data_IF_464913082741
#
_entry.id   IF_464913082741
#
_cell.length_a   1.000
_cell.length_b   1.000
_cell.length_c   1.000
_cell.angle_alpha   90.00
_cell.angle_beta   90.00
_cell.angle_gamma   90.00
#
_symmetry.space_group_name_H-M   'P 1'
#
loop_
_entity.id
_entity.type
_entity.pdbx_description
1 polymer ?
#
# COMPACT_ATOMS: atom_id res chain seq x y z
N UNK A 1 23.71 -22.08 9.44
CA UNK A 1 21.99 -21.99 10.12
C UNK A 1 21.66 -21.47 8.51
N UNK A 2 20.68 -22.20 8.08
CA UNK A 2 19.80 -21.23 6.36
C UNK A 2 18.98 -20.78 6.46
N UNK A 3 19.24 -19.50 6.86
CA UNK A 3 18.33 -17.89 7.03
C UNK A 3 19.12 -16.71 5.91
N UNK A 4 18.54 -16.14 5.33
CA UNK A 4 18.77 -15.42 4.08
C UNK A 4 18.82 -13.97 5.26
N UNK A 5 17.96 -14.05 5.94
CA UNK A 5 17.82 -12.14 6.86
C UNK A 5 17.59 -11.54 5.72
N UNK A 6 17.18 -12.29 4.78
CA UNK A 6 16.27 -10.52 3.91
C UNK A 6 14.79 -10.52 4.26
N UNK A 7 14.22 -9.57 3.93
CA UNK A 7 12.56 -9.25 4.46
C UNK A 7 12.64 -8.29 3.34
N UNK A 8 11.75 -8.41 2.94
CA UNK A 8 10.44 -7.34 1.89
C UNK A 8 9.09 -7.45 2.57
N UNK A 9 8.54 -5.98 2.85
CA UNK A 9 7.53 -6.03 3.49
C UNK A 9 6.39 -5.16 2.13
N UNK A 10 5.34 -5.81 2.12
CA UNK A 10 4.78 -5.88 0.79
C UNK A 10 3.41 -5.37 1.23
N UNK A 11 2.49 -3.96 0.50
CA UNK A 11 1.48 -4.06 0.59
C UNK A 11 0.43 -5.19 0.35
N UNK A 12 -0.50 -5.02 1.02
CA UNK A 12 -1.05 -6.57 1.19
C UNK A 12 -2.04 -7.09 -0.56
N UNK A 13 -2.44 -5.98 -1.67
CA UNK A 13 -2.83 -6.46 -2.29
C UNK A 13 -1.89 -6.98 -3.14
N UNK A 14 -0.60 -6.87 -3.18
CA UNK A 14 0.26 -7.56 -3.59
C UNK A 14 0.21 -9.20 -3.54
N UNK A 15 -0.12 -9.21 -2.28
CA UNK A 15 -0.29 -11.11 -1.82
C UNK A 15 -1.34 -11.58 -2.16
N UNK A 16 -2.54 -10.58 -2.17
CA UNK A 16 -3.55 -10.76 -2.08
C UNK A 16 -4.93 -9.91 -3.22
N UNK A 17 -5.07 -9.92 -4.39
CA UNK A 17 -5.79 -9.43 -5.35
C UNK A 17 -7.39 -9.31 -4.58
N UNK A 18 -7.65 -10.22 -3.97
CA UNK A 18 -8.60 -10.23 -3.40
C UNK A 18 -9.48 -9.15 -2.10
N UNK A 19 -8.61 -8.36 -2.14
CA UNK A 19 -8.55 -7.03 -1.37
C UNK A 19 -8.43 -6.14 -1.90
N UNK A 20 -8.56 -5.95 -3.23
CA UNK A 20 -8.79 -4.82 -4.38
C UNK A 20 -9.74 -4.39 -4.63
N UNK A 21 -10.28 -3.05 -4.85
CA UNK A 21 -11.89 -2.59 -5.54
C UNK A 21 -11.81 -3.39 -6.28
N UNK A 22 -12.79 -3.81 -6.63
CA UNK A 22 -13.67 -3.96 -8.06
C UNK A 22 -14.09 -2.85 -8.94
N UNK A 23 -13.53 -2.91 -10.47
CA UNK A 23 -13.33 -4.11 -10.90
C UNK A 23 -11.84 -4.06 -11.59
N UNK A 24 -10.75 -4.10 -10.12
CA UNK A 24 -9.22 -3.45 -10.71
C UNK A 24 -8.27 -4.37 -10.33
N UNK A 25 -9.18 -5.50 -9.82
CA UNK A 25 -7.50 -6.68 -9.91
C UNK A 25 -7.46 -6.91 -11.00
N UNK A 26 -6.27 -7.19 -11.58
CA UNK A 26 -4.98 -7.52 -13.23
C UNK A 26 -4.96 -8.78 -12.59
N UNK A 27 -4.87 -9.31 -11.40
CA UNK A 27 -4.10 -10.81 -11.59
C UNK A 27 -5.10 -11.18 -10.11
N UNK A 28 -4.86 -12.71 -10.10
CA UNK A 28 -6.18 -13.76 -9.18
C UNK A 28 -5.90 -13.32 -7.69
N UNK A 29 -4.81 -13.44 -7.43
CA UNK A 29 -4.12 -13.60 -5.62
C UNK A 29 -2.92 -13.10 -5.68
N UNK A 30 -1.80 -13.62 -5.75
CA UNK A 30 -0.55 -12.68 -5.74
C UNK A 30 -0.14 -12.25 -6.92
N UNK A 31 0.69 -11.06 -7.27
CA UNK A 31 1.22 -10.53 -8.25
C UNK A 31 2.47 -11.15 -8.82
N UNK A 32 2.64 -12.54 -8.91
CA UNK A 32 3.74 -13.14 -9.68
C UNK A 32 4.76 -12.65 -10.17
N UNK A 33 4.49 -11.96 -10.87
CA UNK A 33 5.44 -10.96 -12.42
C UNK A 33 6.68 -10.43 -11.18
N UNK A 34 6.12 -9.65 -10.48
CA UNK A 34 6.98 -8.81 -9.18
C UNK A 34 7.40 -9.59 -8.84
N UNK A 35 7.11 -10.71 -7.98
CA UNK A 35 7.33 -10.98 -6.79
C UNK A 35 8.17 -12.68 -6.55
N UNK A 36 8.20 -13.24 -7.81
CA UNK A 36 9.07 -14.38 -8.57
C UNK A 36 10.35 -14.17 -8.02
N UNK A 37 10.73 -13.34 -8.62
CA UNK A 37 12.65 -12.88 -8.34
C UNK A 37 13.03 -12.81 -7.12
N UNK A 38 12.57 -12.68 -5.94
CA UNK A 38 13.06 -12.19 -4.67
C UNK A 38 12.65 -13.63 -3.72
N UNK A 39 11.16 -14.39 -4.20
CA UNK A 39 10.73 -15.70 -3.87
C UNK A 39 12.03 -16.47 -4.24
N UNK A 40 12.74 -16.53 -5.46
CA UNK A 40 13.78 -17.40 -5.51
C UNK A 40 14.90 -17.32 -5.28
N UNK A 41 15.31 -15.82 -4.65
CA UNK A 41 16.40 -15.92 -3.97
C UNK A 41 16.58 -16.13 -2.10
N UNK A 42 15.20 -16.75 -1.65
CA UNK A 42 15.10 -17.25 -0.78
C UNK A 42 14.54 -15.82 0.65
N UNK A 43 14.43 -14.60 -0.50
CA UNK A 43 13.82 -13.28 0.36
C UNK A 43 12.34 -13.42 1.31
N UNK A 44 12.40 -13.47 2.14
CA UNK A 44 11.21 -13.62 3.56
C UNK A 44 10.21 -12.22 3.13
N UNK A 45 8.98 -12.48 3.55
CA UNK A 45 7.83 -11.68 3.10
C UNK A 45 6.83 -11.12 4.46
N UNK A 46 7.04 -9.84 4.59
CA UNK A 46 6.25 -9.45 5.72
C UNK A 46 4.67 -8.61 5.51
N UNK A 47 3.94 -9.41 5.30
CA UNK A 47 2.78 -8.80 4.87
C UNK A 47 2.04 -7.49 5.54
N UNK A 48 2.09 -6.34 5.04
CA UNK A 48 1.12 -5.33 5.37
C UNK A 48 -0.15 -5.75 5.64
N UNK A 49 -1.32 -4.96 6.64
CA UNK A 49 -2.64 -5.60 6.27
C UNK A 49 -3.24 -4.01 5.63
N UNK A 50 -4.52 -4.45 4.34
CA UNK A 50 -4.78 -3.93 3.97
C UNK A 50 -5.74 -2.31 4.78
N UNK A 51 -5.27 -1.37 4.61
CA UNK A 51 -6.01 -0.29 5.18
C UNK A 51 -7.52 -0.11 5.01
N UNK A 52 -7.66 -0.12 3.51
CA UNK A 52 -9.40 0.10 3.06
C UNK A 52 -10.08 -1.18 3.64
N UNK A 53 -9.80 -2.56 3.72
CA UNK A 53 -10.42 -3.63 3.35
C UNK A 53 -10.91 -3.13 5.39
N UNK A 54 -9.94 -3.18 6.69
CA UNK A 54 -9.62 -3.37 7.44
C UNK A 54 -10.20 -2.44 8.10
N UNK A 55 -11.02 -1.00 7.43
CA UNK A 55 -11.47 0.38 7.23
C UNK A 55 -12.89 0.25 6.93
N UNK A 56 -12.97 0.00 5.64
CA UNK A 56 -14.54 0.16 5.08
C UNK A 56 -14.87 -1.40 4.26
N UNK A 57 -14.65 -2.44 4.72
CA UNK A 57 -14.59 -4.15 4.24
C UNK A 57 -14.78 -3.79 2.61
N UNK A 58 -14.58 -5.17 1.66
CA UNK A 58 -14.25 -5.11 0.95
C UNK A 58 -15.45 -4.92 -0.14
N UNK A 59 -16.73 -4.63 0.51
CA UNK A 59 -18.03 -4.03 -0.37
C UNK A 59 -17.86 -2.56 -0.53
N UNK A 60 -16.45 -1.74 -0.91
CA UNK A 60 -16.56 -0.20 -0.87
C UNK A 60 -16.29 0.39 -2.42
N UNK A 61 -16.25 1.58 -2.58
CA UNK A 61 -16.25 2.12 -4.04
C UNK A 61 -14.50 2.93 -3.54
N UNK A 62 -14.12 3.04 -4.92
CA UNK A 62 -12.96 3.34 -4.91
C UNK A 62 -12.98 5.02 -5.02
N UNK A 63 -12.15 4.98 -3.70
CA UNK A 63 -11.91 6.06 -3.08
C UNK A 63 -10.46 6.97 -3.42
N UNK A 64 -10.69 8.62 -3.48
CA UNK A 64 -9.31 9.36 -3.54
C UNK A 64 -8.54 9.45 -1.88
N UNK A 65 -7.52 9.98 -2.24
CA UNK A 65 -6.66 10.40 -1.01
C UNK A 65 -7.21 11.23 0.36
N UNK A 66 -8.30 12.09 -0.34
CA UNK A 66 -8.83 13.05 0.51
C UNK A 66 -10.26 12.47 1.48
N UNK A 67 -10.87 11.25 1.05
CA UNK A 67 -11.21 10.31 1.67
C UNK A 67 -10.93 9.64 2.97
N UNK A 68 -9.57 9.82 2.81
CA UNK A 68 -9.08 9.19 3.73
C UNK A 68 -7.95 9.37 4.42
N UNK A 69 -7.88 10.74 4.05
CA UNK A 69 -7.15 11.93 4.42
C UNK A 69 -7.39 12.47 5.63
N UNK A 70 -7.83 11.80 6.78
CA UNK A 70 -8.41 12.61 7.87
C UNK A 70 -7.87 11.86 9.19
N UNK A 71 -7.92 12.49 10.61
CA UNK A 71 -7.72 12.10 11.61
C UNK A 71 -7.82 10.64 12.37
N UNK A 72 -8.96 10.45 12.08
CA UNK A 72 -9.90 8.97 11.94
C UNK A 72 -8.84 7.76 11.35
N UNK A 73 -8.92 7.80 10.37
CA UNK A 73 -8.57 7.00 9.59
C UNK A 73 -6.73 6.74 9.55
N UNK A 74 -5.82 7.87 10.04
CA UNK A 74 -4.74 8.00 9.96
C UNK A 74 -4.30 6.82 11.70
N UNK A 75 -5.22 7.58 12.45
CA UNK A 75 -5.42 6.78 13.80
C UNK A 75 -5.61 5.32 13.50
N UNK A 76 -6.12 4.85 12.29
CA UNK A 76 -6.39 3.27 12.53
C UNK A 76 -5.79 2.89 11.14
N UNK A 77 -4.54 3.53 10.30
CA UNK A 77 -3.31 3.22 10.15
C UNK A 77 -2.06 2.61 10.84
N UNK A 78 -2.22 3.40 11.82
CA UNK A 78 -1.10 3.15 12.90
C UNK A 78 -1.26 1.93 13.68
N UNK A 79 -2.64 2.05 14.58
CA UNK A 79 -3.19 0.84 14.90
C UNK A 79 -2.85 -0.41 14.21
N UNK A 80 -3.65 -0.45 13.23
CA UNK A 80 -3.08 -1.97 12.35
C UNK A 80 -1.36 -2.10 11.95
N UNK A 81 -1.19 -1.09 11.43
CA UNK A 81 0.56 -1.19 11.37
C UNK A 81 1.47 -1.59 12.56
N UNK A 82 1.20 -1.04 14.19
CA UNK A 82 1.81 -1.84 14.81
C UNK A 82 2.27 -2.95 15.46
N UNK A 83 1.59 -3.54 15.27
CA UNK A 83 1.72 -5.35 15.17
C UNK A 83 3.00 -5.82 14.01
N UNK A 84 2.59 -5.13 13.05
CA UNK A 84 3.40 -5.17 11.92
C UNK A 84 4.92 -4.51 12.26
N UNK A 85 5.16 -3.66 13.04
CA UNK A 85 6.43 -2.88 13.12
C UNK A 85 6.98 -3.21 14.35
N UNK A 86 6.49 -3.60 15.29
CA UNK A 86 6.72 -4.82 16.34
C UNK A 86 7.13 -5.88 16.10
N UNK A 87 7.12 -6.82 15.11
CA UNK A 87 7.43 -7.78 14.52
C UNK A 87 8.99 -7.51 13.56
N UNK A 88 8.90 -6.55 12.84
CA UNK A 88 9.97 -5.53 12.04
C UNK A 88 10.85 -5.08 12.95
N UNK A 89 11.01 -4.20 14.12
CA UNK A 89 11.98 -4.34 15.28
C UNK A 89 12.40 -5.55 15.81
N UNK A 90 11.88 -6.46 15.78
CA UNK A 90 12.49 -7.68 16.55
C UNK A 90 13.72 -8.91 15.19
N UNK A 91 12.80 -8.41 13.88
CA UNK A 91 13.80 -8.86 12.92
C UNK A 91 15.06 -8.22 13.23
N UNK A 92 15.09 -6.38 12.72
CA UNK A 92 15.94 -5.98 12.91
C UNK A 92 17.57 -6.09 14.11
N UNK A 93 16.33 -6.20 15.28
CA UNK A 93 17.59 -6.70 16.19
C UNK A 93 18.09 -7.81 16.42
N UNK A 94 17.47 -8.68 15.23
CA UNK A 94 17.90 -10.10 15.10
C UNK A 94 19.08 -10.00 13.94
N UNK A 95 19.24 -9.10 13.45
CA UNK A 95 20.12 -8.56 12.27
C UNK A 95 19.77 -8.93 11.24
N UNK A 96 17.94 -9.03 10.95
CA UNK A 96 17.76 -9.09 9.56
C UNK A 96 17.75 -8.15 8.84
N UNK A 97 17.88 -7.74 7.21
CA UNK A 97 17.92 -6.59 6.82
C UNK A 97 16.51 -6.54 6.07
N UNK A 98 15.81 -5.01 6.42
CA UNK A 98 14.72 -4.72 5.35
C UNK A 98 15.07 -4.23 4.22
N UNK A 99 14.92 -5.04 3.16
CA UNK A 99 15.95 -4.50 2.01
C UNK A 99 14.33 -3.58 0.93
N UNK A 100 13.40 -3.77 1.73
CA UNK A 100 12.51 -2.40 0.85
C UNK A 100 11.21 -2.90 1.24
N UNK A 101 10.33 -1.84 1.11
CA UNK A 101 9.09 -1.80 1.28
C UNK A 101 8.35 -1.53 -0.26
N UNK A 102 7.01 -2.35 -0.66
CA UNK A 102 6.48 -1.81 -1.12
C UNK A 102 4.97 -1.96 -1.60
N UNK A 103 4.96 -0.60 -2.14
CA UNK A 103 3.97 -0.02 -2.38
C UNK A 103 3.02 -0.60 -3.99
N UNK A 104 2.34 0.22 -4.17
CA UNK A 104 1.36 0.17 -5.17
C UNK A 104 0.96 1.44 -5.67
N UNK A 105 1.38 2.32 -6.64
CA UNK A 105 0.80 3.46 -7.26
C UNK A 105 -0.13 3.97 -8.37
N UNK A 106 -1.18 4.30 -7.99
CA UNK A 106 -2.28 5.07 -7.67
C UNK A 106 -3.20 4.59 -6.86
N UNK A 107 -2.81 3.73 -6.12
CA UNK A 107 -3.27 3.80 -4.40
C UNK A 107 -3.73 4.70 -3.76
N UNK A 108 -5.18 5.14 -3.07
CA UNK A 108 -5.21 6.15 -2.41
C UNK A 108 -4.17 5.95 -1.48
N UNK A 109 -3.89 4.86 -0.33
CA UNK A 109 -3.15 4.33 0.53
C UNK A 109 -2.00 3.93 0.37
N UNK A 110 -1.78 3.13 -0.68
CA UNK A 110 -0.53 2.78 -0.72
C UNK A 110 0.48 2.61 -1.81
N UNK A 111 0.16 3.74 -2.17
CA UNK A 111 0.74 5.16 -3.54
C UNK A 111 2.35 5.32 -2.98
N UNK A 112 3.18 5.20 -3.47
CA UNK A 112 4.56 5.61 -3.33
C UNK A 112 4.66 7.34 -3.81
N UNK A 113 4.83 7.60 -5.22
CA UNK A 113 4.68 8.00 -5.99
C UNK A 113 4.02 8.88 -6.60
N UNK A 114 2.43 8.46 -6.64
CA UNK A 114 0.99 8.63 -7.36
C UNK A 114 0.20 8.25 -6.63
N UNK A 115 -0.76 9.06 -6.51
CA UNK A 115 -1.74 8.73 -5.38
C UNK A 115 -2.69 9.54 -6.31
N UNK A 116 -4.70 9.22 -6.56
CA UNK A 116 -5.85 9.80 -6.61
C UNK A 116 -6.21 10.69 -5.97
N UNK A 117 -6.36 12.10 -6.22
CA UNK A 117 -7.04 12.94 -5.58
C UNK A 117 -7.97 14.07 -6.21
N UNK A 118 -8.28 15.33 -5.85
CA UNK A 118 -9.30 15.74 -6.55
C UNK A 118 -11.13 15.66 -6.13
N UNK A 119 -11.25 15.19 -5.35
CA UNK A 119 -12.21 14.39 -4.89
C UNK A 119 -12.84 15.66 -4.22
N UNK A 120 -13.99 16.34 -4.59
CA UNK A 120 -14.86 17.44 -3.15
C UNK A 120 -16.64 16.66 -3.45
N UNK A 121 -16.90 15.60 -2.87
CA UNK A 121 -18.05 15.13 -2.80
C UNK A 121 -18.87 14.73 -3.81
N UNK A 122 -19.81 14.08 -3.52
CA UNK A 122 -21.06 13.49 -4.44
C UNK A 122 -21.84 12.53 -3.86
N UNK A 123 -23.15 12.54 -4.48
CA UNK A 123 -24.20 11.45 -3.76
C UNK A 123 -24.48 10.31 -5.04
N UNK A 124 -24.54 9.27 -4.31
CA UNK A 124 -24.70 7.88 -5.15
C UNK A 124 -26.21 8.05 -5.48
N UNK A 125 -26.69 7.99 -6.98
CA UNK A 125 -28.24 8.47 -7.15
C UNK A 125 -28.85 9.71 -7.32
N UNK A 126 -27.72 11.00 -7.42
CA UNK A 126 -28.03 11.71 -7.63
C UNK A 126 -28.81 12.33 -8.72
N UNK A 127 -29.77 13.19 -9.00
CA UNK A 127 -29.52 13.84 -10.62
C UNK A 127 -28.71 14.32 -11.49
N UNK A 128 -27.65 14.69 -10.97
CA UNK A 128 -26.50 15.01 -11.66
C UNK A 128 -25.73 13.61 -12.12
N UNK A 129 -25.13 13.18 -12.77
CA UNK A 129 -24.23 12.20 -13.59
C UNK A 129 -23.18 12.13 -12.93
N UNK A 130 -22.62 10.99 -12.44
CA UNK A 130 -21.92 10.68 -11.40
C UNK A 130 -20.08 11.09 -12.00
N UNK A 131 -20.44 10.82 -13.57
CA UNK A 131 -18.92 11.76 -14.11
C UNK A 131 -19.24 12.97 -13.93
N UNK A 132 -20.01 13.54 -13.72
CA UNK A 132 -19.99 15.32 -13.45
C UNK A 132 -19.34 15.23 -11.84
N UNK A 133 -19.95 14.20 -10.90
CA UNK A 133 -19.32 14.59 -9.43
C UNK A 133 -18.06 13.88 -9.64
N UNK A 134 -17.47 13.44 -10.10
CA UNK A 134 -15.92 12.67 -10.11
C UNK A 134 -15.03 14.00 -11.14
N UNK A 135 -15.64 14.71 -11.99
CA UNK A 135 -14.37 15.16 -12.98
C UNK A 135 -13.56 15.82 -12.58
N UNK A 136 -13.28 16.08 -10.89
CA UNK A 136 -12.31 16.71 -10.64
C UNK A 136 -11.00 15.51 -9.92
N UNK A 137 -11.36 14.31 -10.13
CA UNK A 137 -10.94 13.13 -9.61
C UNK A 137 -9.59 12.97 -10.83
N UNK A 138 -8.12 13.22 -10.44
CA UNK A 138 -6.67 12.44 -11.15
C UNK A 138 -6.22 12.20 -10.18
N UNK A 139 -5.39 11.47 -11.22
CA UNK A 139 -3.78 10.49 -10.24
C UNK A 139 -3.06 11.98 -10.61
N UNK A 140 -2.15 11.91 -9.09
CA UNK A 140 -0.65 13.09 -9.26
C UNK A 140 0.12 12.63 -8.48
N UNK A 141 0.94 13.66 -8.32
CA UNK A 141 1.96 13.32 -7.40
C UNK A 141 2.16 12.93 -6.36
N UNK A 142 2.61 11.70 -5.39
CA UNK A 142 2.31 12.04 -3.88
C UNK A 142 1.98 10.58 -3.10
N UNK A 143 3.01 10.54 -1.54
CA UNK A 143 2.19 8.88 -1.30
C UNK A 143 1.01 9.24 -0.66
N UNK A 144 0.39 8.34 -0.51
CA UNK A 144 -0.81 7.28 0.05
C UNK A 144 -0.93 7.79 1.23
N UNK A 145 -2.21 7.78 2.07
CA UNK A 145 -1.65 8.08 3.48
C UNK A 145 -1.60 6.83 4.44
N UNK A 146 -1.59 5.54 4.20
CA UNK A 146 -1.39 4.85 4.78
C UNK A 146 0.22 4.58 4.57
N UNK A 147 0.94 4.88 3.64
CA UNK A 147 2.54 4.58 2.98
C UNK A 147 3.02 5.82 4.19
N UNK A 148 2.26 7.03 4.14
CA UNK A 148 2.44 7.91 4.99
C UNK A 148 2.92 7.52 6.44
N UNK A 149 2.17 7.05 7.19
CA UNK A 149 1.99 6.85 8.44
C UNK A 149 3.26 6.16 8.56
N UNK A 150 2.94 4.77 7.66
CA UNK A 150 4.37 3.53 7.89
C UNK A 150 5.27 4.04 7.78
N UNK A 151 5.76 5.11 6.79
CA UNK A 151 7.04 6.21 6.89
C UNK A 151 7.46 6.43 8.45
N UNK A 152 6.67 7.37 8.85
CA UNK A 152 6.96 7.70 10.08
C UNK A 152 7.11 6.76 11.00
N UNK A 153 6.49 5.55 11.36
CA UNK A 153 6.51 5.01 12.40
C UNK A 153 7.49 4.07 12.22
N UNK A 154 8.09 4.37 10.79
CA UNK A 154 9.57 3.29 10.81
C UNK A 154 11.45 4.17 11.29
N UNK A 155 10.71 5.73 10.88
CA UNK A 155 11.44 6.55 11.67
C UNK A 155 11.31 7.26 12.53
N UNK A 156 10.27 6.63 13.59
CA UNK A 156 10.47 6.35 15.05
C UNK A 156 11.17 4.92 15.63
N UNK A 157 11.07 4.17 15.16
CA UNK A 157 11.79 3.14 15.30
C UNK A 157 13.61 3.11 14.69
N UNK A 158 13.57 4.49 14.18
CA UNK A 158 14.75 3.86 13.88
C UNK A 158 15.44 2.98 12.50
N UNK A 159 14.50 2.57 11.81
CA UNK A 159 14.14 1.24 10.91
C UNK A 159 14.23 2.53 9.58
N UNK A 160 15.27 2.91 8.95
CA UNK A 160 15.66 3.19 7.60
C UNK A 160 15.44 1.84 6.44
N UNK A 161 14.93 2.39 5.40
CA UNK A 161 14.59 0.93 4.23
C UNK A 161 14.19 2.29 3.42
N UNK A 162 14.49 1.39 2.00
CA UNK A 162 13.71 1.89 1.08
C UNK A 162 12.35 1.38 0.30
N UNK A 163 11.75 2.40 0.15
CA UNK A 163 10.49 2.40 -0.40
C UNK A 163 10.22 2.22 -2.29
N UNK A 164 9.88 1.47 -2.73
CA UNK A 164 9.40 0.57 -3.64
C UNK A 164 7.80 0.59 -4.24
N UNK A 165 7.81 0.96 -5.78
CA UNK A 165 5.93 1.17 -5.92
C UNK A 165 6.38 -0.13 -6.95
N UNK A 166 5.09 -0.74 -7.52
CA UNK A 166 5.04 -1.63 -8.31
C UNK A 166 3.83 -0.32 -9.28
N UNK A 167 4.12 -0.26 -10.16
CA UNK A 167 2.78 0.01 -11.21
C UNK A 167 2.80 -1.02 -12.06
N UNK A 168 1.26 -1.12 -11.88
CA UNK A 168 0.07 -2.62 -12.55
C UNK A 168 0.24 -2.69 -14.22
N UNK A 169 0.33 -1.79 -14.54
CA UNK A 169 0.48 -1.69 -16.12
C UNK A 169 1.59 -2.40 -16.51
N UNK A 170 2.88 -2.31 -15.60
CA UNK A 170 4.17 -2.67 -15.83
C UNK A 170 4.73 -3.46 -14.99
N UNK A 171 4.00 -4.67 -14.29
CA UNK A 171 4.37 -5.57 -12.68
C UNK A 171 5.74 -6.28 -12.79
N UNK A 172 6.09 -6.46 -14.24
CA UNK A 172 7.68 -6.93 -14.09
C UNK A 172 8.85 -5.51 -13.49
N UNK A 173 8.48 -4.38 -13.13
CA UNK A 173 9.49 -3.06 -12.66
C UNK A 173 8.75 -2.82 -11.14
N UNK A 174 9.52 -2.51 -10.40
CA UNK A 174 9.56 -2.24 -9.03
C UNK A 174 10.94 -0.33 -9.67
N UNK A 175 9.67 0.38 -9.01
CA UNK A 175 10.58 1.73 -8.85
C UNK A 175 10.75 2.26 -7.87
N UNK A 176 12.30 2.64 -7.72
CA UNK A 176 12.44 3.04 -6.27
C UNK A 176 12.05 4.56 -5.94
N UNK A 177 11.46 4.72 -5.05
CA UNK A 177 11.77 6.31 -4.56
C UNK A 177 13.00 7.03 -4.63
N UNK A 178 12.86 8.19 -5.07
CA UNK A 178 14.29 9.00 -5.15
C UNK A 178 14.63 9.93 -4.17
#
# INVERSE_FOLDING_TARGET
>A
MKRSRKILILCHCLLNANAKVRPLATYPGVLMDALEPYLRQGVGIVQLPCPESSYLGINRWGMSKEQYDHPHFRRHCRHILTPVLDQVETYCASGCEIIGVVGADGSPNCGIHQTPMGYNGGVIGASEPVEEQIGGVHLSAGTGVFMKELKQMLAEKNITTTFMAIDEKNPGEMRTET
#
